data_IF_141545883676
#
_entry.id   IF_141545883676
#
_cell.length_a   1.000
_cell.length_b   1.000
_cell.length_c   1.000
_cell.angle_alpha   90.00
_cell.angle_beta   90.00
_cell.angle_gamma   90.00
#
_symmetry.space_group_name_H-M   'P 1'
#
loop_
_entity.id
_entity.type
_entity.pdbx_description
1 polymer ?
#
# COMPACT_ATOMS: atom_id res chain seq x y z
N UNK A 1 8.54 28.40 -5.74
CA UNK A 1 8.50 27.13 -5.78
C UNK A 1 7.17 26.21 -6.57
N UNK A 2 7.58 25.73 -7.47
CA UNK A 2 6.66 24.70 -8.09
C UNK A 2 5.95 23.59 -6.91
N UNK A 3 4.85 23.74 -7.20
CA UNK A 3 4.06 22.64 -6.12
C UNK A 3 4.19 21.00 -6.90
N UNK A 4 4.40 19.89 -6.38
CA UNK A 4 3.92 18.90 -6.88
C UNK A 4 2.78 18.36 -7.51
N UNK A 5 1.82 19.21 -6.67
CA UNK A 5 0.80 19.21 -7.24
C UNK A 5 0.19 19.60 -8.45
N UNK A 6 1.06 21.02 -8.75
CA UNK A 6 0.80 21.69 -9.67
C UNK A 6 1.62 20.61 -11.32
N UNK A 7 2.53 19.95 -11.08
CA UNK A 7 3.30 19.81 -12.25
C UNK A 7 1.98 18.18 -12.07
N UNK A 8 1.39 17.64 -11.11
CA UNK A 8 0.72 16.55 -11.78
C UNK A 8 -0.85 16.69 -11.99
N UNK A 9 -0.91 18.63 -11.84
CA UNK A 9 -2.19 19.08 -12.66
C UNK A 9 -1.96 19.03 -14.12
N UNK A 10 -0.72 19.97 -14.41
CA UNK A 10 -0.42 19.66 -15.80
C UNK A 10 0.14 18.58 -16.79
N UNK A 11 0.50 17.52 -15.61
CA UNK A 11 0.57 15.93 -16.22
C UNK A 11 -0.68 15.80 -16.71
N UNK A 12 -1.96 15.77 -15.71
CA UNK A 12 -3.12 15.08 -16.40
C UNK A 12 -3.92 16.40 -17.52
N UNK A 13 -3.57 17.26 -17.39
CA UNK A 13 -4.06 18.80 -18.54
C UNK A 13 -4.98 19.00 -17.63
N UNK A 14 -5.30 19.48 -16.03
CA UNK A 14 -5.45 20.15 -15.62
C UNK A 14 -6.09 19.59 -13.96
N UNK A 15 -6.94 21.01 -13.00
CA UNK A 15 -7.27 20.52 -12.19
C UNK A 15 -9.09 19.50 -12.35
N UNK A 16 -9.63 19.35 -13.29
CA UNK A 16 -10.85 19.03 -13.31
C UNK A 16 -10.58 17.54 -13.89
N UNK A 17 -9.61 17.55 -15.10
CA UNK A 17 -9.55 15.77 -15.35
C UNK A 17 -8.69 15.05 -14.31
N UNK A 18 -7.73 15.80 -13.60
CA UNK A 18 -6.96 15.11 -12.23
C UNK A 18 -8.29 14.45 -11.18
N UNK A 19 -8.89 15.65 -11.23
CA UNK A 19 -10.06 15.25 -10.00
C UNK A 19 -11.08 14.27 -10.62
N UNK A 20 -11.13 13.91 -11.96
CA UNK A 20 -11.94 12.96 -12.46
C UNK A 20 -11.31 11.28 -12.37
N UNK A 21 -9.75 11.55 -12.74
CA UNK A 21 -9.07 10.68 -12.71
C UNK A 21 -8.97 9.73 -11.69
N UNK A 22 -8.86 10.71 -10.05
CA UNK A 22 -8.89 10.40 -9.05
C UNK A 22 -10.29 10.13 -8.17
N UNK A 23 -11.36 10.40 -8.78
CA UNK A 23 -12.96 10.17 -7.83
C UNK A 23 -13.11 11.84 -7.14
N UNK A 24 -11.82 12.60 -7.23
CA UNK A 24 -12.52 13.80 -5.85
C UNK A 24 -13.01 14.78 -6.59
N UNK A 25 -13.39 16.04 -5.66
CA UNK A 25 -13.90 17.30 -6.10
C UNK A 25 -12.85 17.97 -6.63
N UNK A 26 -13.10 18.87 -7.60
CA UNK A 26 -11.73 20.01 -7.95
C UNK A 26 -11.78 20.50 -7.39
N UNK A 27 -12.56 21.05 -6.11
CA UNK A 27 -12.37 21.85 -4.66
C UNK A 27 -11.31 21.12 -4.13
N UNK A 28 -11.04 20.21 -4.06
CA UNK A 28 -10.19 19.32 -3.52
C UNK A 28 -8.91 19.39 -3.84
N UNK A 29 -8.53 19.38 -5.13
CA UNK A 29 -7.67 19.63 -5.89
C UNK A 29 -6.63 20.83 -5.87
N UNK A 30 -7.92 21.80 -5.93
CA UNK A 30 -7.49 23.83 -5.82
C UNK A 30 -7.10 23.66 -4.44
N UNK A 31 -7.20 22.46 -3.17
CA UNK A 31 -7.22 22.79 -1.80
C UNK A 31 -5.28 22.34 -1.81
N UNK A 32 -4.97 21.25 -2.44
CA UNK A 32 -3.73 20.67 -2.46
C UNK A 32 -2.77 21.43 -2.87
N UNK A 33 -3.10 22.44 -4.34
CA UNK A 33 -2.41 23.51 -4.79
C UNK A 33 -2.16 24.57 -4.31
N UNK A 34 -3.05 24.74 -3.16
CA UNK A 34 -3.07 25.81 -2.15
C UNK A 34 -2.13 25.87 -1.43
N UNK A 35 -1.94 24.31 -1.00
CA UNK A 35 -1.14 24.07 0.02
C UNK A 35 -1.86 24.08 1.53
N UNK A 36 -3.23 24.08 0.79
CA UNK A 36 -3.89 24.19 2.57
C UNK A 36 -4.07 22.98 3.29
N UNK A 37 -3.94 21.90 2.62
CA UNK A 37 -3.64 20.24 2.90
C UNK A 37 -3.76 19.37 2.39
N UNK A 38 -2.43 18.65 2.49
CA UNK A 38 -1.94 17.28 1.65
C UNK A 38 -3.24 16.16 1.38
N UNK A 39 -2.57 15.23 0.09
CA UNK A 39 -3.75 14.09 -0.01
C UNK A 39 -3.60 12.91 1.05
N UNK A 40 -4.59 12.44 1.00
CA UNK A 40 -4.59 11.24 1.37
C UNK A 40 -3.67 10.11 1.08
N UNK A 41 -3.27 9.30 2.43
CA UNK A 41 -2.51 8.30 1.71
C UNK A 41 -2.60 7.21 0.58
N UNK A 42 -3.82 7.32 0.27
CA UNK A 42 -4.76 5.81 -0.72
C UNK A 42 -4.96 7.01 -2.04
N UNK A 43 -4.60 7.94 -1.69
CA UNK A 43 -4.78 9.07 -3.36
C UNK A 43 -3.87 9.48 -3.81
N UNK A 44 -2.38 9.17 -3.12
CA UNK A 44 -1.07 9.40 -2.86
C UNK A 44 -0.65 8.00 -4.00
N UNK A 45 -1.10 6.72 -3.60
CA UNK A 45 -0.84 5.53 -4.17
C UNK A 45 -1.23 5.81 -5.37
N UNK A 46 -2.75 6.04 -5.56
CA UNK A 46 -3.65 5.91 -6.71
C UNK A 46 -2.80 6.59 -7.69
N UNK A 47 -2.50 7.69 -7.76
CA UNK A 47 -1.55 8.85 -8.15
C UNK A 47 -0.53 8.22 -8.93
N UNK A 48 0.64 7.33 -8.35
CA UNK A 48 1.11 6.97 -8.32
C UNK A 48 1.31 5.61 -9.46
N UNK A 49 -0.19 4.77 -9.49
CA UNK A 49 -0.41 3.82 -9.89
C UNK A 49 -0.66 4.52 -11.60
N UNK A 50 -1.52 5.56 -11.64
CA UNK A 50 -2.11 5.88 -12.68
C UNK A 50 -1.11 6.38 -13.55
N UNK A 51 0.57 7.25 -13.26
CA UNK A 51 0.86 7.95 -13.36
C UNK A 51 2.57 7.03 -13.52
N UNK A 52 2.43 5.33 -13.38
CA UNK A 52 3.28 4.57 -13.94
C UNK A 52 4.67 4.93 -12.99
N UNK A 53 4.45 5.43 -11.60
CA UNK A 53 5.82 5.52 -11.00
C UNK A 53 6.45 7.38 -10.89
N UNK A 54 6.08 7.84 -12.13
CA UNK A 54 6.46 8.66 -12.39
C UNK A 54 5.81 10.15 -11.19
N UNK A 55 5.16 9.93 -10.43
CA UNK A 55 4.62 10.34 -9.21
C UNK A 55 4.93 9.86 -8.01
N UNK A 56 5.74 9.52 -7.20
CA UNK A 56 6.00 8.67 -6.23
C UNK A 56 5.07 9.29 -4.60
N UNK A 57 4.10 8.27 -4.47
CA UNK A 57 3.46 8.72 -2.68
C UNK A 57 4.00 8.92 -1.77
N UNK A 58 5.60 8.77 -2.27
CA UNK A 58 6.37 9.14 -0.88
C UNK A 58 6.98 10.81 -1.38
N UNK A 59 6.83 11.19 -2.59
CA UNK A 59 6.98 12.44 -2.94
C UNK A 59 5.84 13.74 -2.78
N UNK A 60 4.37 13.31 -2.66
CA UNK A 60 3.36 13.87 -2.66
C UNK A 60 3.33 13.65 -0.61
N UNK A 61 3.22 12.66 -0.22
CA UNK A 61 3.11 12.65 1.23
C UNK A 61 4.60 12.25 1.77
N UNK A 62 5.32 13.77 2.02
CA UNK A 62 6.57 13.21 2.74
C UNK A 62 6.10 12.29 4.08
N UNK A 63 5.47 12.09 4.86
CA UNK A 63 5.07 11.44 6.17
C UNK A 63 4.67 10.04 5.70
N UNK A 64 4.61 9.31 4.52
CA UNK A 64 4.41 8.03 4.05
C UNK A 64 6.21 7.57 3.96
N UNK A 65 7.13 8.30 3.86
CA UNK A 65 8.23 7.58 3.53
C UNK A 65 8.99 7.37 4.61
N UNK A 66 8.49 7.36 5.87
CA UNK A 66 8.96 6.62 7.44
C UNK A 66 8.12 5.76 7.50
N UNK A 67 7.01 5.52 6.52
CA UNK A 67 5.94 4.17 6.66
C UNK A 67 6.00 3.17 5.81
N UNK A 68 7.09 3.32 4.91
CA UNK A 68 7.90 2.07 3.93
C UNK A 68 8.68 1.26 4.39
N UNK A 69 8.64 0.74 5.40
CA UNK A 69 9.17 -0.83 5.82
C UNK A 69 8.81 -2.05 4.58
N UNK A 70 9.60 -2.00 3.52
CA UNK A 70 9.50 -3.71 2.80
C UNK A 70 8.48 -3.93 2.63
N UNK A 71 8.40 -4.02 1.25
CA UNK A 71 7.80 -5.03 0.28
C UNK A 71 8.44 -6.45 -0.08
N UNK A 72 9.33 -6.32 0.88
CA UNK A 72 10.00 -7.62 0.60
C UNK A 72 9.44 -8.91 1.18
N UNK A 73 8.82 -8.61 2.83
CA UNK A 73 8.04 -9.30 3.17
C UNK A 73 7.25 -10.46 2.76
N UNK A 74 6.64 -10.45 1.98
CA UNK A 74 5.52 -11.13 1.00
C UNK A 74 6.38 -12.69 0.07
N UNK A 75 7.61 -12.12 0.09
CA UNK A 75 8.56 -13.06 -1.18
C UNK A 75 8.92 -14.27 -0.13
N UNK A 76 8.80 -14.10 1.22
CA UNK A 76 9.97 -14.90 2.01
C UNK A 76 9.07 -15.82 2.51
N UNK A 77 7.37 -16.07 3.12
CA UNK A 77 6.64 -17.04 3.73
C UNK A 77 6.41 -17.62 2.77
N UNK A 78 6.32 -17.88 1.40
CA UNK A 78 5.85 -19.34 0.67
C UNK A 78 6.61 -20.39 0.72
N UNK A 79 7.81 -20.38 1.48
CA UNK A 79 8.83 -21.51 0.96
C UNK A 79 9.81 -21.57 2.25
N UNK A 80 9.24 -21.85 3.42
CA UNK A 80 9.58 -22.87 4.45
C UNK A 80 8.68 -23.22 5.30
N UNK A 81 7.94 -24.29 5.48
CA UNK A 81 7.13 -25.55 6.09
C UNK A 81 7.82 -26.73 5.71
N UNK A 82 8.89 -27.16 5.60
CA UNK A 82 8.72 -28.48 5.34
C UNK A 82 9.27 -29.21 6.81
N UNK A 83 7.08 -29.51 6.99
CA UNK A 83 7.32 -30.49 7.86
C UNK A 83 7.09 -32.12 7.72
N UNK A 84 8.49 -32.18 7.43
CA UNK A 84 8.55 -34.03 7.44
C UNK A 84 9.01 -34.06 8.96
N UNK A 85 7.88 -34.14 9.79
CA UNK A 85 8.83 -35.46 10.58
C UNK A 85 7.42 -36.30 9.88
N UNK A 86 7.75 -37.67 10.04
CA UNK A 86 6.78 -38.99 10.10
C UNK A 86 7.29 -38.92 11.79
N UNK A 87 5.88 -38.93 12.63
CA UNK A 87 5.54 -39.49 13.82
C UNK A 87 4.69 -39.71 14.29
N UNK A 88 3.33 -40.71 13.34
CA UNK A 88 1.84 -40.64 14.07
C UNK A 88 2.05 -42.48 14.64
N UNK A 89 2.96 -42.11 15.64
CA UNK A 89 2.65 -43.07 16.63
C UNK A 89 1.21 -42.90 17.28
N UNK A 90 0.05 -44.10 17.11
CA UNK A 90 -0.55 -44.24 17.89
C UNK A 90 -0.22 -46.00 18.62
N UNK A 91 0.17 -46.10 19.65
CA UNK A 91 -0.09 -46.94 21.07
C UNK A 91 -0.56 -46.89 22.13
N UNK A 92 -1.60 -46.17 21.89
CA UNK A 92 -2.57 -46.21 23.33
C UNK A 92 -3.00 -47.61 23.39
N UNK A 93 -2.00 -48.76 23.88
CA UNK A 93 -2.49 -49.64 24.65
C UNK A 93 -3.32 -49.50 26.03
N UNK A 94 -4.43 -50.02 26.14
CA UNK A 94 -5.33 -49.83 27.22
C UNK A 94 -4.79 -51.24 27.98
N UNK A 95 -4.23 -51.56 28.71
CA UNK A 95 -4.38 -52.22 29.74
C UNK A 95 -4.31 -52.09 31.18
N UNK A 96 -4.99 -52.12 32.40
CA UNK A 96 -5.80 -53.32 32.61
C UNK A 96 -6.28 -53.29 33.53
N UNK A 97 -7.04 -53.90 34.35
CA UNK A 97 -7.49 -54.20 35.83
C UNK A 97 -8.86 -53.77 36.18
N UNK A 98 -10.10 -54.60 36.68
CA UNK A 98 -10.19 -55.52 37.93
C UNK A 98 -11.46 -56.15 38.04
N UNK A 99 -12.27 -57.26 37.79
CA UNK A 99 -13.08 -57.30 38.78
C UNK A 99 -13.62 -58.99 38.91
#
# INVERSE_FOLDING_TARGET
MANVFEELTTFFGGQVPLAKALGVTQGTVSGWVRGVHGCSAEIAFLIERKTGGKFLASRLRPSLASASPTLNQTIRQASSNGQSVDDAVNPSSIKRCVA
#
